data_IF_114094404305
#
_entry.id   IF_114094404305
#
_cell.length_a   1.000
_cell.length_b   1.000
_cell.length_c   1.000
_cell.angle_alpha   90.00
_cell.angle_beta   90.00
_cell.angle_gamma   90.00
#
_symmetry.space_group_name_H-M   'P 1'
#
loop_
_entity.id
_entity.type
_entity.pdbx_description
1 polymer ?
#
# COMPACT_ATOMS: atom_id res chain seq x y z
N UNK A 1 34.02 5.37 -21.10
CA UNK A 1 35.11 4.80 -22.35
C UNK A 1 36.44 4.69 -21.42
N UNK A 2 37.37 3.51 -21.09
CA UNK A 2 38.61 4.04 -21.03
C UNK A 2 39.50 3.94 -21.50
N UNK A 3 40.24 4.93 -21.55
CA UNK A 3 41.37 5.44 -22.46
C UNK A 3 42.56 5.08 -21.86
N UNK A 4 42.95 4.72 -20.77
CA UNK A 4 44.39 4.48 -20.21
C UNK A 4 44.31 2.57 -19.94
N UNK A 5 45.41 1.88 -20.59
CA UNK A 5 45.19 0.93 -20.74
C UNK A 5 46.08 -0.14 -19.39
N UNK A 6 46.35 0.12 -18.61
CA UNK A 6 47.09 -0.05 -17.39
C UNK A 6 45.31 -0.29 -16.83
N UNK A 7 44.28 0.21 -16.71
CA UNK A 7 42.99 0.26 -16.08
C UNK A 7 41.66 -0.32 -17.27
N UNK A 8 41.93 -0.97 -17.64
CA UNK A 8 41.11 -1.88 -18.82
C UNK A 8 40.34 -2.86 -18.24
N UNK A 9 40.46 -3.02 -17.08
CA UNK A 9 39.56 -4.27 -15.95
C UNK A 9 38.83 -3.26 -15.58
N UNK A 10 39.13 -2.29 -14.98
CA UNK A 10 38.42 -1.21 -13.96
C UNK A 10 36.32 -0.64 -14.63
N UNK A 11 36.54 -0.60 -15.58
CA UNK A 11 35.05 -0.61 -16.04
C UNK A 11 34.29 -1.75 -15.80
N UNK A 12 34.79 -3.02 -16.04
CA UNK A 12 34.23 -4.00 -15.82
C UNK A 12 33.93 -4.26 -14.33
N UNK A 13 34.57 -4.16 -13.54
CA UNK A 13 34.58 -4.09 -12.33
C UNK A 13 33.79 -2.70 -11.50
N UNK A 14 33.46 -1.93 -12.09
CA UNK A 14 32.96 -0.88 -11.76
C UNK A 14 31.05 -1.09 -12.29
N UNK A 15 30.91 -1.66 -13.42
CA UNK A 15 29.87 -1.77 -13.65
C UNK A 15 29.38 -3.08 -13.04
N UNK A 16 30.08 -4.10 -12.59
CA UNK A 16 29.34 -5.07 -11.40
C UNK A 16 28.89 -4.48 -10.38
N UNK A 17 29.81 -3.46 -9.43
CA UNK A 17 29.83 -2.91 -8.59
C UNK A 17 28.33 -1.46 -8.51
N UNK A 18 28.28 -1.22 -9.25
CA UNK A 18 27.28 -0.16 -9.62
C UNK A 18 26.14 -0.80 -9.94
N UNK A 19 25.56 -2.06 -10.90
CA UNK A 19 24.88 -2.58 -11.00
C UNK A 19 24.29 -3.29 -9.51
N UNK A 20 24.90 -3.91 -8.12
CA UNK A 20 25.21 -4.39 -7.18
C UNK A 20 24.50 -3.56 -6.53
N UNK A 21 24.44 -1.95 -6.30
CA UNK A 21 24.50 -1.02 -5.58
C UNK A 21 22.73 -0.60 -6.26
N UNK A 22 22.50 -0.06 -7.15
CA UNK A 22 21.69 0.23 -7.90
C UNK A 22 20.84 0.26 -8.38
N UNK A 23 20.70 -1.15 -8.94
CA UNK A 23 20.05 -2.10 -9.81
C UNK A 23 18.09 -2.27 -8.99
N UNK A 24 18.21 -2.44 -7.54
CA UNK A 24 17.12 -2.78 -6.88
C UNK A 24 16.41 -1.19 -6.83
N UNK A 25 16.80 -0.10 -6.32
CA UNK A 25 16.22 0.96 -6.02
C UNK A 25 15.84 1.87 -6.91
N UNK A 26 17.27 1.46 -8.91
CA UNK A 26 16.03 2.10 -9.57
C UNK A 26 15.41 1.60 -10.58
N UNK A 27 15.08 0.21 -10.52
CA UNK A 27 13.69 -0.76 -10.79
C UNK A 27 12.65 -0.26 -10.05
N UNK A 28 12.56 -0.14 -8.99
CA UNK A 28 11.45 0.33 -8.06
C UNK A 28 11.07 1.83 -8.00
N UNK A 29 12.24 2.91 -8.40
CA UNK A 29 11.82 4.18 -8.47
C UNK A 29 11.15 4.00 -10.00
N UNK A 30 11.64 3.57 -11.28
CA UNK A 30 11.61 3.66 -12.25
C UNK A 30 9.85 3.16 -13.05
N UNK A 31 9.45 2.02 -11.54
CA UNK A 31 8.20 1.16 -11.56
C UNK A 31 6.86 2.33 -10.89
N UNK A 32 7.42 2.76 -9.54
CA UNK A 32 6.45 3.57 -8.88
C UNK A 32 6.47 5.29 -9.60
N UNK A 33 7.59 5.76 -10.39
CA UNK A 33 7.35 6.95 -11.44
C UNK A 33 6.07 6.77 -11.97
N UNK A 34 6.33 5.50 -13.08
CA UNK A 34 5.21 5.40 -14.11
C UNK A 34 3.97 4.98 -13.54
N UNK A 35 3.84 4.30 -12.33
CA UNK A 35 2.52 4.34 -11.46
C UNK A 35 2.13 5.34 -10.89
N UNK A 36 2.99 6.65 -10.67
CA UNK A 36 2.79 8.00 -9.86
C UNK A 36 2.02 8.68 -11.63
N UNK A 37 2.51 8.52 -12.51
CA UNK A 37 2.20 9.57 -13.95
C UNK A 37 0.73 8.89 -14.20
N UNK A 38 0.49 7.33 -13.63
CA UNK A 38 -1.05 6.84 -13.80
C UNK A 38 -1.84 7.20 -12.88
N UNK A 39 -2.00 7.27 -11.21
CA UNK A 39 -2.79 7.88 -10.57
C UNK A 39 -2.64 9.42 -10.59
N UNK A 40 -1.73 10.15 -11.00
CA UNK A 40 -1.46 11.53 -11.15
C UNK A 40 -3.15 12.07 -11.97
N UNK A 41 -2.56 10.94 -13.27
CA UNK A 41 -3.94 11.31 -14.18
C UNK A 41 -5.01 11.38 -14.27
N UNK A 42 -5.49 10.32 -13.35
CA UNK A 42 -6.67 9.30 -13.16
C UNK A 42 -7.08 9.99 -11.65
N UNK A 43 -6.70 10.17 -10.61
CA UNK A 43 -7.01 10.97 -9.74
C UNK A 43 -7.32 12.55 -10.26
N UNK A 44 -6.57 13.40 -11.14
CA UNK A 44 -6.85 14.66 -11.57
C UNK A 44 -8.36 15.08 -12.54
N UNK A 45 -8.73 13.41 -13.22
CA UNK A 45 -9.80 13.47 -13.86
C UNK A 45 -11.02 13.25 -13.14
N UNK A 46 -10.86 12.27 -11.88
CA UNK A 46 -12.11 11.74 -10.49
C UNK A 46 -12.46 12.12 -9.38
N UNK A 47 -11.13 12.99 -8.83
CA UNK A 47 -10.93 13.09 -7.44
C UNK A 47 -10.72 14.68 -7.13
N UNK A 48 -11.22 15.11 -5.97
CA UNK A 48 -10.88 16.40 -6.00
C UNK A 48 -9.46 16.80 -5.28
N UNK A 49 -8.91 18.14 -5.19
CA UNK A 49 -8.06 18.31 -5.52
C UNK A 49 -7.08 18.26 -4.26
N UNK A 50 -7.33 17.76 -2.85
CA UNK A 50 -6.87 17.58 -1.63
C UNK A 50 -6.80 16.05 -1.15
N UNK A 51 -6.83 14.81 -2.53
CA UNK A 51 -6.61 14.00 -2.57
C UNK A 51 -5.24 13.59 -2.21
N UNK A 52 -4.09 12.84 -1.32
CA UNK A 52 -2.87 12.98 -1.64
C UNK A 52 -2.09 11.88 -2.53
N UNK A 53 -2.15 12.07 -3.60
CA UNK A 53 -1.47 11.26 -4.64
C UNK A 53 -0.55 10.29 -4.09
N UNK A 54 0.61 10.78 -3.53
CA UNK A 54 1.61 10.27 -2.59
C UNK A 54 1.12 9.02 -1.80
N UNK A 55 0.27 8.64 -1.49
CA UNK A 55 -0.61 7.40 -0.39
C UNK A 55 -1.69 6.82 -1.30
N UNK A 56 -1.97 7.00 -2.44
CA UNK A 56 -2.62 6.28 -3.25
C UNK A 56 -2.19 4.81 -3.36
N UNK A 57 -1.07 4.39 -3.36
CA UNK A 57 -0.43 3.43 -3.95
C UNK A 57 0.65 2.96 -2.51
N UNK A 58 0.47 1.85 -1.79
CA UNK A 58 1.44 0.96 -1.03
C UNK A 58 2.44 -0.07 -1.52
N UNK A 59 3.57 -0.23 -0.57
CA UNK A 59 4.46 -1.18 -1.10
C UNK A 59 4.92 -2.36 0.21
N UNK A 60 4.42 -3.63 0.11
CA UNK A 60 4.41 -4.73 0.57
C UNK A 60 5.57 -5.40 -0.27
N UNK A 61 6.24 -5.57 -0.98
CA UNK A 61 7.04 -6.19 -0.97
C UNK A 61 8.06 -6.57 -0.72
N UNK A 62 8.28 -6.37 0.74
CA UNK A 62 9.47 -6.79 1.31
C UNK A 62 9.93 -8.40 1.85
N UNK A 63 8.32 -9.37 2.17
CA UNK A 63 8.73 -10.59 1.82
C UNK A 63 8.86 -11.32 0.68
N UNK A 64 8.66 -10.77 -0.32
CA UNK A 64 9.27 -11.42 -1.71
C UNK A 64 10.69 -10.86 -1.82
N UNK A 65 11.70 -10.09 -1.24
CA UNK A 65 12.72 -9.68 -1.56
C UNK A 65 13.55 -10.97 -0.97
N UNK A 66 14.67 -11.30 -1.91
CA UNK A 66 15.59 -11.91 -1.49
C UNK A 66 16.78 -12.06 0.07
N UNK A 67 16.66 -10.78 0.03
CA UNK A 67 17.81 -10.09 1.56
C UNK A 67 17.26 -8.94 1.99
N UNK A 68 16.86 -8.64 3.20
CA UNK A 68 17.01 -7.31 4.01
C UNK A 68 17.26 -6.01 3.42
N UNK A 69 18.85 -6.13 2.59
CA UNK A 69 19.01 -4.89 2.33
C UNK A 69 18.46 -4.88 0.80
N UNK A 70 17.80 -5.93 0.06
CA UNK A 70 17.33 -5.65 -1.65
C UNK A 70 15.80 -4.77 -0.85
N UNK A 71 15.26 -5.89 0.06
CA UNK A 71 14.04 -4.96 0.87
C UNK A 71 14.53 -3.13 0.78
N UNK A 72 15.17 -2.69 1.37
CA UNK A 72 15.37 -1.74 1.89
C UNK A 72 15.37 -0.78 0.64
N UNK A 73 16.97 -1.11 0.03
CA UNK A 73 16.93 -0.22 -1.55
C UNK A 73 15.28 -0.43 -2.41
N UNK A 74 14.87 -1.64 -2.75
CA UNK A 74 13.60 -1.68 -3.48
C UNK A 74 12.62 -0.57 -2.75
N UNK A 75 12.22 -0.70 -1.70
CA UNK A 75 11.49 0.22 -0.50
C UNK A 75 11.59 1.64 -0.69
N UNK A 76 12.93 1.93 -0.56
CA UNK A 76 13.37 3.53 -0.90
C UNK A 76 13.39 4.01 -2.05
N UNK A 77 13.56 3.75 -3.40
CA UNK A 77 13.46 3.29 -4.23
C UNK A 77 11.84 3.77 -5.02
N UNK A 78 11.09 2.89 -4.27
CA UNK A 78 9.40 2.82 -4.45
C UNK A 78 9.14 4.37 -3.55
N UNK A 79 9.67 4.92 -2.09
CA UNK A 79 9.53 6.21 -1.67
C UNK A 79 9.86 7.34 -2.21
N UNK A 80 10.56 7.74 -3.44
CA UNK A 80 10.56 8.53 -4.52
C UNK A 80 9.30 9.22 -5.28
N UNK A 81 8.54 7.96 -5.18
CA UNK A 81 6.98 8.30 -5.73
C UNK A 81 5.53 8.39 -4.71
N UNK A 82 6.04 7.48 -3.82
CA UNK A 82 4.57 7.58 -2.87
C UNK A 82 5.44 6.97 -1.58
N UNK A 83 4.64 7.51 -0.90
CA UNK A 83 5.01 7.24 0.81
C UNK A 83 4.52 6.41 1.67
N UNK A 84 3.53 5.15 0.79
CA UNK A 84 2.99 4.18 1.68
C UNK A 84 4.05 3.04 1.33
N UNK A 85 4.61 2.64 2.34
CA UNK A 85 5.72 1.22 2.72
C UNK A 85 5.63 0.41 4.01
N UNK A 86 5.01 -0.78 3.80
CA UNK A 86 5.88 -1.87 5.04
C UNK A 86 7.41 -1.96 5.42
N UNK A 87 8.02 -1.20 4.84
CA UNK A 87 9.22 -1.76 4.59
C UNK A 87 9.72 -0.73 5.70
N UNK A 88 9.65 -0.67 6.87
CA UNK A 88 10.26 0.32 8.19
C UNK A 88 11.65 1.02 8.00
N UNK A 89 12.91 -0.32 7.59
CA UNK A 89 14.00 0.34 7.73
C UNK A 89 14.57 1.21 6.25
N UNK A 90 13.58 1.26 5.83
CA UNK A 90 13.63 1.95 4.40
C UNK A 90 13.92 3.59 5.02
N UNK A 91 13.53 3.90 6.00
CA UNK A 91 13.36 5.14 6.84
C UNK A 91 14.74 5.60 6.70
N UNK A 92 15.52 4.93 7.44
CA UNK A 92 16.62 5.36 8.16
C UNK A 92 17.85 5.15 7.26
N UNK A 93 17.29 4.56 5.60
CA UNK A 93 18.07 4.30 4.64
C UNK A 93 18.27 5.57 3.72
N UNK A 94 16.79 6.30 3.87
CA UNK A 94 16.40 7.00 2.92
C UNK A 94 17.07 8.52 3.78
N UNK A 95 16.97 8.79 4.96
CA UNK A 95 18.03 9.55 5.73
C UNK A 95 19.28 9.69 5.49
N UNK A 96 20.37 8.64 5.68
CA UNK A 96 21.74 8.34 4.91
C UNK A 96 21.99 8.22 3.74
N UNK A 97 21.08 7.70 2.59
CA UNK A 97 21.43 7.95 1.39
C UNK A 97 20.94 9.23 0.53
N UNK A 98 19.75 9.17 1.03
CA UNK A 98 18.67 11.03 0.16
C UNK A 98 18.51 11.54 0.73
N UNK A 99 19.37 12.13 1.97
CA UNK A 99 19.50 13.20 3.20
C UNK A 99 18.55 13.70 3.34
N UNK A 100 17.29 13.16 3.43
CA UNK A 100 15.96 13.46 4.27
C UNK A 100 16.20 13.48 5.26
N UNK A 101 15.21 14.33 6.06
CA UNK A 101 14.49 14.41 7.52
C UNK A 101 13.33 13.87 7.89
N UNK A 102 13.34 12.78 7.95
CA UNK A 102 12.40 11.84 8.92
C UNK A 102 11.81 12.32 9.99
N UNK A 103 12.42 13.40 10.69
CA UNK A 103 11.99 14.40 11.77
C UNK A 103 10.39 15.13 11.11
N UNK A 104 10.92 16.03 10.31
CA UNK A 104 10.49 17.23 9.81
C UNK A 104 9.75 16.81 8.56
N UNK A 105 9.65 15.84 8.10
CA UNK A 105 9.10 15.86 6.77
C UNK A 105 8.45 13.64 6.23
N UNK A 106 7.50 13.82 5.95
CA UNK A 106 6.83 12.68 5.79
C UNK A 106 8.07 11.80 4.47
N UNK A 107 8.93 11.25 5.02
CA UNK A 107 9.53 10.23 4.16
C UNK A 107 9.02 9.09 3.68
N UNK A 108 8.01 8.55 4.56
CA UNK A 108 7.59 7.36 4.35
C UNK A 108 6.32 7.38 5.55
N UNK A 109 5.86 6.01 5.09
CA UNK A 109 4.63 5.86 6.96
C UNK A 109 3.56 4.43 6.21
N UNK A 110 3.38 3.54 7.18
CA UNK A 110 2.47 2.35 7.07
C UNK A 110 0.98 3.14 7.50
N UNK A 111 0.30 1.90 6.89
CA UNK A 111 -1.01 1.88 6.91
C UNK A 111 -1.21 0.85 7.96
N UNK A 112 -2.51 1.09 8.96
CA UNK A 112 -3.26 0.25 9.70
C UNK A 112 -4.03 -0.44 8.68
N UNK A 113 -3.73 -2.01 9.09
CA UNK A 113 -4.18 -2.93 7.86
C UNK A 113 -4.01 -4.43 9.01
N UNK A 114 -4.95 -5.13 8.59
CA UNK A 114 -5.24 -5.86 9.13
C UNK A 114 -4.25 -7.47 8.06
N UNK A 115 -4.36 -8.45 8.20
CA UNK A 115 -3.23 -10.05 7.85
C UNK A 115 -4.05 -10.62 7.95
N UNK A 116 -3.66 -11.69 6.76
CA UNK A 116 -4.75 -13.10 7.31
C UNK A 116 -4.58 -13.93 8.11
N UNK A 117 -3.23 -13.91 9.10
CA UNK A 117 -3.37 -14.88 10.55
C UNK A 117 -3.92 -13.80 11.27
N UNK A 118 -4.12 -12.47 11.04
CA UNK A 118 -4.85 -11.53 12.42
C UNK A 118 -6.41 -12.00 11.98
N UNK A 119 -6.99 -11.72 11.31
CA UNK A 119 -8.07 -12.69 10.16
C UNK A 119 -8.50 -14.55 11.17
N UNK A 120 -7.77 -15.07 10.79
CA UNK A 120 -7.75 -16.45 11.29
C UNK A 120 -7.76 -16.35 13.14
N UNK A 121 -6.62 -16.09 12.96
CA UNK A 121 -7.14 -15.99 14.66
C UNK A 121 -8.26 -15.33 15.43
N UNK A 122 -8.51 -14.20 15.09
CA UNK A 122 -9.49 -13.72 15.51
C UNK A 122 -11.13 -14.56 15.27
N UNK A 123 -10.99 -14.92 14.07
CA UNK A 123 -12.24 -16.12 13.75
C UNK A 123 -11.85 -17.42 14.69
N UNK A 124 -11.15 -17.81 15.11
CA UNK A 124 -10.56 -18.76 16.07
C UNK A 124 -11.18 -18.52 17.09
N UNK A 125 -10.89 -17.21 17.79
CA UNK A 125 -11.37 -16.82 19.04
C UNK A 125 -13.48 -16.68 19.58
N UNK A 126 -13.17 -15.73 18.21
CA UNK A 126 -14.88 -14.82 18.41
C UNK A 126 -16.09 -15.99 17.43
N UNK A 127 -15.40 -17.15 16.53
CA UNK A 127 -16.26 -18.07 15.71
C UNK A 127 -17.05 -17.27 14.71
N UNK A 128 -16.84 -16.22 14.25
CA UNK A 128 -17.64 -14.98 13.21
C UNK A 128 -16.17 -14.25 12.87
N UNK A 129 -16.71 -13.35 11.30
CA UNK A 129 -15.77 -12.45 11.18
C UNK A 129 -17.06 -10.75 11.42
N UNK A 130 -17.76 -10.98 12.12
CA UNK A 130 -18.71 -10.01 12.55
C UNK A 130 -18.29 -9.22 13.18
N UNK A 131 -17.65 -10.29 14.87
CA UNK A 131 -17.30 -9.51 15.76
C UNK A 131 -16.13 -8.85 15.97
N UNK A 132 -15.37 -9.31 15.45
CA UNK A 132 -13.80 -8.79 14.83
C UNK A 132 -14.25 -7.70 14.58
N UNK A 133 -14.59 -7.67 12.86
CA UNK A 133 -14.80 -6.13 12.79
C UNK A 133 -15.77 -5.10 13.25
N UNK A 134 -16.77 -5.35 14.00
CA UNK A 134 -17.30 -4.88 15.05
C UNK A 134 -16.08 -3.60 16.02
N UNK A 135 -15.38 -4.59 16.57
CA UNK A 135 -14.14 -4.59 17.18
C UNK A 135 -13.00 -3.34 17.17
N UNK A 136 -12.84 -3.47 15.70
CA UNK A 136 -12.43 -2.50 14.92
C UNK A 136 -12.51 -1.61 14.72
N UNK A 137 -14.07 -1.05 14.01
CA UNK A 137 -15.06 -0.03 13.78
C UNK A 137 -15.40 0.73 15.39
N UNK A 138 -15.47 0.13 16.42
CA UNK A 138 -15.98 0.39 17.68
C UNK A 138 -14.79 0.84 19.20
N UNK A 139 -13.98 -0.46 18.84
CA UNK A 139 -13.48 -0.10 19.74
C UNK A 139 -11.77 0.11 19.66
N UNK A 140 -11.17 -0.59 18.74
CA UNK A 140 -9.89 -0.45 18.48
C UNK A 140 -9.54 0.62 17.29
N UNK A 141 -10.08 1.52 16.36
CA UNK A 141 -9.75 2.65 15.37
C UNK A 141 -11.16 2.73 15.42
N UNK A 142 -11.84 3.52 16.44
CA UNK A 142 -13.29 4.17 16.33
C UNK A 142 -12.76 5.70 15.31
N UNK A 143 -11.73 6.23 15.59
CA UNK A 143 -11.43 7.70 15.11
C UNK A 143 -10.73 7.58 13.85
N UNK A 144 -10.38 6.30 13.45
CA UNK A 144 -9.13 6.19 12.60
C UNK A 144 -9.26 5.11 10.92
N UNK A 145 -8.85 5.36 9.85
CA UNK A 145 -8.71 4.90 8.83
C UNK A 145 -7.96 3.48 8.88
N UNK A 146 -8.72 2.47 8.71
CA UNK A 146 -8.16 0.88 8.50
C UNK A 146 -8.47 0.07 7.19
N UNK A 147 -7.12 -0.73 6.67
CA UNK A 147 -7.59 -1.58 6.10
C UNK A 147 -8.17 -2.89 6.69
N UNK A 148 -8.83 -3.83 6.26
CA UNK A 148 -9.11 -5.28 6.16
C UNK A 148 -8.69 -5.90 5.06
N UNK A 149 -8.05 -7.14 5.37
CA UNK A 149 -8.32 -8.50 4.59
C UNK A 149 -9.32 -9.24 4.25
N UNK A 150 -9.95 -9.04 2.95
CA UNK A 150 -11.39 -9.64 3.37
C UNK A 150 -11.61 -11.13 2.41
N UNK A 151 -10.21 -11.61 2.03
CA UNK A 151 -10.60 -12.58 1.34
C UNK A 151 -9.83 -13.78 2.24
N UNK A 152 -9.92 -13.72 3.63
CA UNK A 152 -9.39 -14.71 4.11
C UNK A 152 -9.90 -16.18 3.99
N UNK A 153 -11.33 -16.16 4.01
CA UNK A 153 -12.52 -17.07 4.20
C UNK A 153 -13.31 -17.00 2.68
N UNK A 154 -14.42 -15.97 2.75
CA UNK A 154 -15.34 -15.59 1.48
C UNK A 154 -15.41 -14.38 0.90
N UNK A 155 -14.45 -14.01 0.48
CA UNK A 155 -14.64 -12.17 0.10
C UNK A 155 -16.08 -11.88 -0.23
N UNK A 156 -16.52 -12.67 -1.34
CA UNK A 156 -18.25 -12.20 -1.43
C UNK A 156 -19.11 -12.16 -0.46
N UNK A 157 -19.16 -13.28 0.48
CA UNK A 157 -19.77 -13.18 1.49
C UNK A 157 -19.59 -11.88 2.66
N UNK A 158 -17.89 -11.44 2.66
CA UNK A 158 -18.30 -11.14 3.87
C UNK A 158 -18.50 -9.57 2.90
N UNK A 159 -18.53 -9.13 1.59
CA UNK A 159 -19.06 -8.23 1.11
C UNK A 159 -20.41 -7.77 0.91
N UNK A 160 -20.93 -8.82 0.54
CA UNK A 160 -22.50 -8.74 0.66
C UNK A 160 -23.20 -9.12 1.54
N UNK A 161 -23.03 -9.71 2.81
CA UNK A 161 -23.50 -10.46 3.88
C UNK A 161 -22.86 -10.16 5.16
N UNK A 162 -21.79 -9.96 5.40
CA UNK A 162 -21.31 -9.28 6.43
C UNK A 162 -21.03 -8.21 6.87
N UNK A 163 -20.75 -7.22 5.83
CA UNK A 163 -20.71 -5.97 5.94
C UNK A 163 -21.80 -5.04 5.99
N UNK A 164 -23.14 -5.43 5.42
CA UNK A 164 -24.51 -4.92 5.68
C UNK A 164 -24.98 -5.35 7.24
N UNK A 165 -24.73 -6.22 8.06
CA UNK A 165 -24.77 -6.02 9.19
C UNK A 165 -24.35 -5.36 10.41
N UNK A 166 -23.11 -4.46 9.72
CA UNK A 166 -22.70 -3.60 10.34
C UNK A 166 -22.69 -2.40 9.64
N UNK A 167 -24.12 -1.94 9.31
CA UNK A 167 -24.28 -0.72 8.16
C UNK A 167 -23.98 0.34 9.46
N UNK A 168 -24.82 0.60 10.04
CA UNK A 168 -24.77 1.67 11.38
C UNK A 168 -23.41 1.66 11.72
N UNK A 169 -22.83 0.86 12.46
CA UNK A 169 -21.35 1.38 12.97
C UNK A 169 -20.25 1.50 11.25
N UNK A 170 -20.83 0.59 10.38
CA UNK A 170 -19.78 1.36 9.14
C UNK A 170 -19.94 3.19 8.78
N UNK A 171 -21.06 3.34 8.67
CA UNK A 171 -21.83 4.80 8.42
C UNK A 171 -21.07 5.33 9.68
N UNK A 172 -21.40 5.39 10.79
CA UNK A 172 -21.05 6.40 11.72
C UNK A 172 -19.33 6.29 12.01
N UNK A 173 -18.77 5.25 11.50
CA UNK A 173 -17.22 5.58 11.67
C UNK A 173 -16.57 6.98 11.33
N UNK A 174 -15.87 7.54 12.56
CA UNK A 174 -15.30 8.95 12.09
C UNK A 174 -13.75 8.42 11.73
N UNK A 175 -13.75 7.28 10.25
CA UNK A 175 -13.03 6.91 9.84
C UNK A 175 -13.14 6.57 8.10
N UNK A 176 -12.10 6.20 7.14
CA UNK A 176 -12.40 5.21 6.27
C UNK A 176 -12.08 3.52 6.78
N UNK A 177 -12.98 2.78 6.57
CA UNK A 177 -12.61 1.64 6.31
C UNK A 177 -12.63 1.38 4.72
N UNK A 178 -11.56 0.23 4.79
CA UNK A 178 -10.56 0.14 3.39
C UNK A 178 -11.13 -1.67 3.39
N UNK A 179 -12.06 -2.01 2.57
CA UNK A 179 -11.50 -3.29 1.94
C UNK A 179 -10.85 -3.62 0.87
N UNK A 180 -9.79 -4.66 1.50
CA UNK A 180 -9.03 -5.38 0.58
C UNK A 180 -9.05 -6.50 0.24
N UNK A 181 -8.76 -6.69 -1.39
CA UNK A 181 -8.91 -8.11 -1.54
C UNK A 181 -7.92 -8.29 -2.39
N UNK A 182 -7.54 -9.58 -2.21
CA UNK A 182 -5.56 -9.70 -1.84
C UNK A 182 -5.48 -11.19 -2.87
N UNK A 183 -7.13 -11.39 -3.19
CA UNK A 183 -6.84 -12.89 -4.22
C UNK A 183 -7.64 -12.40 -5.75
N UNK A 184 -7.39 -13.14 -6.22
CA UNK A 184 -8.44 -13.28 -7.33
C UNK A 184 -8.29 -11.97 -8.81
N UNK A 185 -9.02 -11.73 -9.71
CA UNK A 185 -8.64 -11.23 -10.58
C UNK A 185 -8.93 -9.42 -10.12
N UNK A 186 -7.67 -8.58 -10.59
CA UNK A 186 -7.57 -7.41 -9.64
C UNK A 186 -8.67 -6.05 -10.37
N UNK A 187 -8.82 -6.37 -11.69
CA UNK A 187 -9.93 -5.54 -12.38
C UNK A 187 -11.04 -5.78 -11.64
N UNK A 188 -12.12 -7.00 -11.60
CA UNK A 188 -12.77 -8.03 -11.73
C UNK A 188 -13.16 -7.36 -10.10
N UNK A 189 -12.57 -7.76 -8.78
CA UNK A 189 -12.22 -7.62 -7.75
C UNK A 189 -12.40 -5.82 -7.44
N UNK A 190 -12.25 -5.53 -7.76
CA UNK A 190 -11.75 -3.87 -7.55
C UNK A 190 -13.38 -3.47 -8.05
N UNK A 191 -13.28 -3.28 -9.45
CA UNK A 191 -14.35 -2.91 -9.80
C UNK A 191 -16.13 -3.25 -9.26
N UNK A 192 -16.04 -4.29 -8.99
CA UNK A 192 -17.34 -5.11 -9.09
C UNK A 192 -17.75 -5.08 -7.54
N UNK A 193 -16.65 -4.52 -6.35
CA UNK A 193 -16.86 -4.36 -5.11
C UNK A 193 -17.30 -3.00 -4.79
N UNK A 194 -16.37 -2.00 -5.80
CA UNK A 194 -16.96 -0.77 -5.55
C UNK A 194 -18.41 -0.54 -6.17
N UNK A 195 -19.31 -1.51 -7.18
CA UNK A 195 -20.63 -1.60 -7.59
C UNK A 195 -21.58 -1.81 -5.98
N UNK A 196 -21.40 -3.30 -5.40
CA UNK A 196 -22.06 -3.76 -4.44
C UNK A 196 -21.89 -2.83 -3.08
N UNK A 197 -20.81 -2.19 -3.24
CA UNK A 197 -20.84 -1.46 -1.48
C UNK A 197 -21.55 -0.39 -1.87
N UNK A 198 -21.10 0.78 -3.42
CA UNK A 198 -22.14 1.76 -3.49
C UNK A 198 -24.06 1.08 -3.17
N UNK A 199 -24.17 -0.17 -3.95
CA UNK A 199 -25.71 -0.49 -3.96
C UNK A 199 -26.12 -0.82 -2.48
N UNK A 200 -25.19 -1.06 -1.27
CA UNK A 200 -25.40 -0.92 -0.08
C UNK A 200 -25.48 -0.30 0.69
N UNK A 201 -24.41 0.99 0.60
CA UNK A 201 -24.27 1.91 1.41
C UNK A 201 -24.52 3.31 0.95
N UNK A 202 -24.51 3.32 -0.23
CA UNK A 202 -24.63 4.61 -1.02
C UNK A 202 -23.14 5.15 -1.43
N UNK A 203 -23.87 6.33 -1.81
CA UNK A 203 -22.38 7.27 -1.90
C UNK A 203 -22.67 8.78 -2.59
N UNK A 204 -21.49 9.44 -2.62
CA UNK A 204 -22.05 11.17 -3.24
C UNK A 204 -20.90 11.00 -4.27
N UNK A 205 -21.70 11.60 -5.43
CA UNK A 205 -20.86 12.35 -6.64
C UNK A 205 -20.45 13.45 -6.45
N UNK A 206 -18.76 13.35 -6.81
CA UNK A 206 -17.91 15.11 -6.32
C UNK A 206 -18.54 15.35 -7.82
N UNK A 207 -18.05 17.13 -7.75
CA UNK A 207 -17.73 17.56 -8.89
C UNK A 207 -17.12 17.60 -10.27
N UNK A 208 -16.29 16.35 -10.57
CA UNK A 208 -15.73 15.64 -11.56
C UNK A 208 -16.83 14.72 -12.06
N UNK A 209 -17.96 13.59 -11.28
CA UNK A 209 -18.95 13.02 -11.97
C UNK A 209 -18.09 11.35 -11.73
#
# INVERSE_FOLDING_TARGET
KNTHPDFAWVPQFLESFISAELWHPMISATVGFLYRQIVDKYYGLTCDDTVPHAKALGDFSFRGQESLQSAIKSSSGWCLSFLNTATVPAIPYLEREYYCDAAHEPVAYGSVSTEHSVMCSNFAVDGDEITMLRRLLTELYPDSSFSVVSDSYDYWNLVDNILPKLHDEILNHNGTLLIRGDSGNPIEIVTQTVYHLWDQFGGTINSKG
#
